data_IF_875250033944
#
_entry.id   IF_875250033944
#
_cell.length_a   1.000
_cell.length_b   1.000
_cell.length_c   1.000
_cell.angle_alpha   90.00
_cell.angle_beta   90.00
_cell.angle_gamma   90.00
#
_symmetry.space_group_name_H-M   'P 1'
#
loop_
_entity.id
_entity.type
_entity.pdbx_description
1 polymer ?
#
# COMPACT_ATOMS: atom_id res chain seq x y z
N UNK A 1 -23.22 -43.63 -31.98
CA UNK A 1 -22.38 -42.98 -32.09
C UNK A 1 -22.13 -41.65 -32.63
N UNK A 2 -22.30 -40.51 -31.21
CA UNK A 2 -22.04 -39.09 -31.79
C UNK A 2 -20.60 -38.98 -31.72
N UNK A 3 -19.04 -39.03 -32.83
CA UNK A 3 -18.07 -38.53 -31.92
C UNK A 3 -18.08 -36.84 -31.02
N UNK A 4 -17.72 -36.83 -30.26
CA UNK A 4 -17.47 -35.76 -29.41
C UNK A 4 -15.88 -35.31 -29.71
N UNK A 5 -15.98 -34.55 -30.93
CA UNK A 5 -14.85 -34.30 -31.33
C UNK A 5 -14.53 -32.84 -30.53
N UNK A 6 -13.20 -33.09 -29.93
CA UNK A 6 -12.52 -32.20 -28.60
C UNK A 6 -11.84 -30.57 -29.64
N UNK A 7 -13.53 -30.09 -29.71
CA UNK A 7 -13.11 -28.63 -30.20
C UNK A 7 -12.80 -27.58 -29.06
N UNK A 8 -12.83 -27.80 -27.56
CA UNK A 8 -12.40 -26.63 -26.66
C UNK A 8 -11.13 -26.32 -26.74
N UNK A 9 -10.35 -27.02 -27.16
CA UNK A 9 -8.87 -26.58 -27.28
C UNK A 9 -8.01 -25.30 -27.78
N UNK A 10 -9.19 -25.22 -29.22
CA UNK A 10 -9.19 -24.48 -30.51
C UNK A 10 -9.58 -23.09 -29.39
N UNK A 11 -11.06 -23.14 -29.10
CA UNK A 11 -11.32 -22.09 -28.92
C UNK A 11 -10.60 -21.52 -27.66
N UNK A 12 -9.82 -22.51 -26.48
CA UNK A 12 -9.53 -22.29 -25.32
C UNK A 12 -8.07 -21.41 -25.87
N UNK A 13 -7.63 -21.74 -26.51
CA UNK A 13 -6.29 -21.14 -27.84
C UNK A 13 -6.46 -19.74 -28.08
N UNK A 14 -7.34 -19.70 -28.76
CA UNK A 14 -8.07 -18.19 -29.18
C UNK A 14 -8.61 -17.16 -27.50
N UNK A 15 -8.81 -17.37 -26.86
CA UNK A 15 -9.08 -17.05 -25.80
C UNK A 15 -7.64 -16.44 -24.81
N UNK A 16 -7.11 -17.79 -25.31
CA UNK A 16 -5.72 -16.94 -23.90
C UNK A 16 -4.70 -16.36 -25.26
N UNK A 17 -4.67 -16.62 -26.19
CA UNK A 17 -4.00 -15.70 -27.34
C UNK A 17 -4.49 -14.17 -27.15
N UNK A 18 -5.44 -13.84 -27.45
CA UNK A 18 -6.55 -12.82 -27.41
C UNK A 18 -6.16 -11.93 -25.69
N UNK A 19 -6.37 -12.79 -24.31
CA UNK A 19 -5.89 -12.18 -23.28
C UNK A 19 -4.37 -11.93 -23.19
N UNK A 20 -3.49 -12.68 -23.38
CA UNK A 20 -2.21 -12.33 -23.68
C UNK A 20 -2.06 -11.09 -24.39
N UNK A 21 -2.54 -10.71 -25.23
CA UNK A 21 -2.43 -10.12 -26.49
C UNK A 21 -2.99 -8.47 -25.30
N UNK A 22 -4.38 -8.83 -24.46
CA UNK A 22 -4.45 -7.65 -24.36
C UNK A 22 -3.59 -7.14 -22.88
N UNK A 23 -3.20 -7.74 -21.95
CA UNK A 23 -2.51 -8.15 -21.08
C UNK A 23 -0.88 -7.51 -21.41
N UNK A 24 -0.50 -7.62 -22.82
CA UNK A 24 0.93 -6.70 -23.67
C UNK A 24 0.25 -5.47 -23.66
N UNK A 25 -0.44 -5.09 -23.79
CA UNK A 25 -1.20 -3.82 -24.05
C UNK A 25 -1.38 -3.14 -22.97
N UNK A 26 -1.94 -3.44 -22.12
CA UNK A 26 -2.39 -2.70 -20.66
C UNK A 26 -1.06 -2.77 -20.20
N UNK A 27 0.43 -3.46 -20.21
CA UNK A 27 1.74 -3.03 -20.08
C UNK A 27 2.48 -2.24 -20.60
N UNK A 28 1.51 -1.74 -21.76
CA UNK A 28 2.68 -0.67 -22.51
C UNK A 28 1.99 0.52 -21.91
N UNK A 29 0.40 0.33 -22.29
CA UNK A 29 -0.31 1.77 -22.01
C UNK A 29 -0.53 1.83 -21.02
N UNK A 30 -0.87 1.05 -19.55
CA UNK A 30 -0.92 1.30 -18.18
C UNK A 30 0.85 1.94 -17.49
N UNK A 31 1.23 3.28 -17.63
CA UNK A 31 2.48 3.31 -17.22
C UNK A 31 2.53 2.81 -15.75
N UNK A 32 3.27 1.52 -15.41
CA UNK A 32 3.44 1.11 -14.12
C UNK A 32 4.37 2.11 -13.82
N UNK A 33 3.75 3.15 -12.97
CA UNK A 33 4.63 4.51 -11.80
C UNK A 33 5.61 2.92 -11.12
N UNK A 34 7.13 3.37 -11.02
CA UNK A 34 7.93 2.61 -10.26
C UNK A 34 7.83 2.57 -8.94
N UNK A 35 6.93 1.77 -8.71
CA UNK A 35 6.56 1.43 -7.06
C UNK A 35 7.50 2.06 -6.48
N UNK A 36 8.04 2.88 -6.02
CA UNK A 36 8.12 3.89 -4.72
C UNK A 36 8.44 2.61 -4.03
N UNK A 37 9.23 2.42 -3.32
CA UNK A 37 9.70 1.31 -2.30
C UNK A 37 9.90 2.73 -0.98
N UNK A 38 9.09 3.42 -0.68
CA UNK A 38 8.63 4.23 0.65
C UNK A 38 9.19 3.21 1.72
N UNK A 39 10.40 3.52 2.14
CA UNK A 39 11.13 2.64 3.38
C UNK A 39 9.91 3.67 4.37
N UNK A 40 9.17 3.05 4.80
CA UNK A 40 8.29 3.68 5.73
C UNK A 40 8.85 4.29 7.02
N UNK A 41 8.62 5.08 7.69
CA UNK A 41 9.04 5.77 8.68
C UNK A 41 9.04 5.40 9.71
N UNK A 42 8.65 3.91 9.83
CA UNK A 42 7.94 3.88 11.51
C UNK A 42 9.57 3.34 12.46
N UNK A 43 8.87 3.78 13.98
CA UNK A 43 9.46 3.34 14.47
C UNK A 43 9.18 2.89 15.81
N UNK A 44 8.34 2.83 15.82
CA UNK A 44 6.92 2.19 16.83
C UNK A 44 6.06 0.92 15.84
N UNK A 45 5.94 0.30 16.27
CA UNK A 45 5.13 -1.10 15.71
C UNK A 45 3.39 -0.63 15.47
N UNK A 46 4.15 -0.36 13.89
CA UNK A 46 2.15 -0.03 13.26
C UNK A 46 1.50 -1.35 12.90
N UNK A 47 2.16 -2.00 12.72
CA UNK A 47 1.52 -3.45 12.49
C UNK A 47 0.11 -3.97 13.59
N UNK A 48 0.40 -3.54 14.77
CA UNK A 48 -0.23 -3.78 15.85
C UNK A 48 -1.24 -3.07 15.86
N UNK A 49 -1.55 -1.41 15.49
CA UNK A 49 -2.32 -0.62 15.80
C UNK A 49 -3.30 -0.51 14.59
N UNK A 50 -2.45 -1.23 12.91
CA UNK A 50 -3.05 -1.55 12.15
C UNK A 50 -3.83 -2.53 12.34
N UNK A 51 -3.83 -3.18 12.41
CA UNK A 51 -4.45 -4.49 12.81
C UNK A 51 -5.86 -4.34 14.08
N UNK A 52 -5.16 -3.87 14.97
CA UNK A 52 -6.12 -2.84 15.78
C UNK A 52 -7.75 -2.38 14.86
N UNK A 53 -6.99 -1.09 13.90
CA UNK A 53 -7.83 -0.37 13.28
C UNK A 53 -8.53 -1.50 12.54
N UNK A 54 -8.02 -2.64 11.85
CA UNK A 54 -8.64 -3.28 10.74
C UNK A 54 -9.72 -4.03 11.69
N UNK A 55 -9.72 -4.97 12.76
CA UNK A 55 -10.22 -5.45 13.39
C UNK A 55 -11.76 -4.65 14.30
N UNK A 56 -11.04 -3.39 14.34
CA UNK A 56 -12.66 -2.34 14.81
C UNK A 56 -13.53 -1.92 13.54
N UNK A 57 -12.92 -1.60 12.13
CA UNK A 57 -13.49 -1.67 11.04
C UNK A 57 -14.31 -2.42 11.08
N UNK A 58 -13.90 -4.05 11.21
CA UNK A 58 -14.61 -5.25 10.56
C UNK A 58 -16.22 -5.54 11.18
N UNK A 59 -15.72 -5.09 12.74
CA UNK A 59 -16.38 -4.99 13.84
C UNK A 59 -17.54 -3.90 13.14
N UNK A 60 -17.49 -2.50 13.41
CA UNK A 60 -18.37 -1.46 13.24
C UNK A 60 -19.03 -1.73 12.05
N UNK A 61 -18.26 -2.61 10.64
CA UNK A 61 -19.13 -2.61 9.71
C UNK A 61 -20.32 -4.14 9.54
N UNK A 62 -19.91 -5.26 10.74
CA UNK A 62 -20.94 -6.01 11.07
C UNK A 62 -21.52 -5.24 11.79
N UNK A 63 -21.99 -4.56 12.88
CA UNK A 63 -22.83 -4.38 13.93
C UNK A 63 -23.78 -2.89 13.97
N UNK A 64 -22.77 -2.09 13.04
CA UNK A 64 -23.17 -1.00 12.97
C UNK A 64 -23.56 0.08 14.18
N UNK A 65 -23.17 -0.57 15.30
CA UNK A 65 -23.52 0.25 16.70
C UNK A 65 -22.57 1.39 16.29
N UNK A 66 -23.03 2.30 17.22
CA UNK A 66 -22.51 3.88 17.76
C UNK A 66 -21.19 3.60 18.43
N UNK A 67 -21.27 2.64 19.14
CA UNK A 67 -19.88 2.41 19.81
C UNK A 67 -19.33 1.75 19.31
N UNK A 68 -19.23 0.85 18.34
CA UNK A 68 -18.26 0.31 17.88
C UNK A 68 -17.33 1.14 16.55
N UNK A 69 -18.32 2.13 16.00
CA UNK A 69 -17.99 3.68 15.29
C UNK A 69 -17.56 4.38 15.68
N UNK A 70 -17.66 4.73 17.58
CA UNK A 70 -16.57 5.65 17.91
C UNK A 70 -15.16 4.91 18.62
N UNK A 71 -15.20 3.44 18.65
CA UNK A 71 -13.85 2.63 18.87
C UNK A 71 -13.42 2.63 17.48
N UNK A 72 -13.59 2.55 16.41
CA UNK A 72 -13.05 2.44 15.32
C UNK A 72 -12.53 4.27 14.68
N UNK A 73 -12.70 5.40 15.55
CA UNK A 73 -12.65 6.20 15.32
C UNK A 73 -11.40 6.79 16.45
N UNK A 74 -11.53 6.41 17.28
CA UNK A 74 -10.33 6.03 19.05
C UNK A 74 -8.96 5.38 18.05
N UNK A 75 -9.14 4.03 17.19
CA UNK A 75 -8.18 3.32 16.55
C UNK A 75 -7.59 4.28 14.97
N UNK A 76 -8.57 4.68 14.21
CA UNK A 76 -7.92 5.57 13.66
C UNK A 76 -6.91 6.86 13.63
N UNK A 77 -7.45 7.49 14.83
CA UNK A 77 -6.89 8.82 15.64
C UNK A 77 -5.22 8.27 16.07
N UNK A 78 -5.69 7.41 16.89
CA UNK A 78 -3.80 6.52 17.41
C UNK A 78 -3.30 6.22 16.71
N UNK A 79 -3.83 5.34 15.20
CA UNK A 79 -2.78 4.91 14.14
C UNK A 79 -2.11 6.35 13.47
N UNK A 80 -2.94 7.13 13.52
CA UNK A 80 -2.56 8.73 12.60
C UNK A 80 -1.34 9.41 13.69
N UNK A 81 -1.97 9.53 14.93
CA UNK A 81 -0.86 10.43 16.06
C UNK A 81 0.88 9.59 15.82
N UNK A 82 0.81 8.27 15.72
CA UNK A 82 1.60 7.19 15.55
C UNK A 82 2.53 7.65 14.51
N UNK A 83 1.60 7.64 13.25
CA UNK A 83 2.44 8.04 12.22
C UNK A 83 3.02 9.13 11.87
N UNK A 84 2.27 10.42 12.69
CA UNK A 84 3.15 12.00 12.96
C UNK A 84 4.00 11.77 13.85
N UNK A 85 3.89 11.06 14.91
CA UNK A 85 5.48 10.88 16.07
C UNK A 85 5.95 10.32 15.23
N UNK A 86 6.13 9.32 14.70
CA UNK A 86 7.19 8.29 13.76
C UNK A 86 8.08 9.21 12.91
N UNK A 87 7.22 10.18 12.33
CA UNK A 87 7.94 10.84 10.99
C UNK A 87 8.38 12.14 11.59
N UNK A 88 8.01 12.72 12.73
CA UNK A 88 8.98 13.61 13.47
C UNK A 88 10.50 13.10 14.31
N UNK A 89 9.88 12.03 14.77
CA UNK A 89 11.29 11.79 15.53
C UNK A 89 12.29 11.30 14.54
N UNK A 90 12.06 10.20 12.99
CA UNK A 90 13.06 10.16 12.17
C UNK A 90 13.24 11.51 11.58
N UNK A 91 12.78 12.29 11.17
CA UNK A 91 12.96 13.71 10.70
C UNK A 91 14.41 14.29 12.03
N UNK A 92 13.76 14.23 13.09
CA UNK A 92 14.99 14.61 14.45
C UNK A 92 15.78 14.27 14.20
N UNK A 93 16.02 12.40 14.39
CA UNK A 93 17.16 12.04 14.13
C UNK A 93 17.95 12.19 12.94
N UNK A 94 17.17 12.36 11.79
CA UNK A 94 17.83 12.58 10.45
C UNK A 94 18.76 13.87 10.47
N UNK A 95 18.07 14.97 11.44
CA UNK A 95 18.64 16.66 11.63
C UNK A 95 19.90 16.47 12.40
N UNK A 96 19.82 15.96 13.70
CA UNK A 96 20.95 15.44 14.47
C UNK A 96 21.73 15.09 13.74
N UNK A 97 22.08 14.11 13.10
CA UNK A 97 22.99 13.93 11.95
C UNK A 97 23.52 14.47 10.95
N UNK A 98 22.66 15.74 10.55
CA UNK A 98 23.00 15.88 9.19
C UNK A 98 24.15 17.16 9.23
N UNK A 99 25.07 17.01 8.08
CA UNK A 99 26.07 18.13 8.63
C UNK A 99 25.45 18.96 7.36
N UNK A 100 25.68 20.37 7.75
CA UNK A 100 25.39 21.63 7.06
C UNK A 100 25.91 21.88 6.02
N UNK A 101 27.18 21.30 5.92
CA UNK A 101 28.65 22.25 5.05
C UNK A 101 28.70 20.60 4.21
N UNK A 102 28.55 19.36 4.73
CA UNK A 102 28.82 18.59 3.53
C UNK A 102 27.35 17.63 3.08
N UNK A 103 26.36 17.87 3.60
CA UNK A 103 25.14 17.01 3.24
C UNK A 103 24.48 17.36 2.88
N UNK A 104 24.19 18.40 2.00
CA UNK A 104 23.50 18.70 0.91
C UNK A 104 22.75 18.12 0.25
N UNK A 105 23.10 17.14 -0.85
CA UNK A 105 22.25 16.63 -1.33
C UNK A 105 21.53 15.42 -0.65
N UNK A 106 22.43 14.86 0.71
CA UNK A 106 21.61 14.14 1.51
C UNK A 106 19.67 14.87 2.08
N UNK A 107 20.56 15.70 2.32
CA UNK A 107 19.09 17.17 3.02
C UNK A 107 18.03 16.89 1.83
N UNK A 108 18.53 17.33 0.87
CA UNK A 108 17.65 17.38 -1.04
C UNK A 108 16.83 16.05 -1.30
N UNK A 109 17.49 15.42 -0.90
CA UNK A 109 17.01 13.74 -1.22
C UNK A 109 16.29 13.33 0.28
N UNK A 110 16.48 13.48 0.87
CA UNK A 110 15.61 13.29 2.31
C UNK A 110 13.56 14.19 2.42
N UNK A 111 13.96 15.15 1.80
CA UNK A 111 13.03 16.32 1.16
C UNK A 111 12.28 15.30 -0.14
N UNK A 112 12.20 15.33 -0.51
CA UNK A 112 11.92 14.71 -2.35
C UNK A 112 11.12 13.30 -1.63
N UNK A 113 11.26 12.83 -0.31
CA UNK A 113 10.32 11.58 -0.26
C UNK A 113 8.84 12.06 0.39
N UNK A 114 8.67 12.80 -0.55
CA UNK A 114 6.98 12.95 -0.45
C UNK A 114 5.89 12.01 -0.95
#
# INVERSE_FOLDING_TARGET
MLKNLSVDSSVDRSVHAFTRTLLKWASICIPRERVKRYSTFWNSNPEDLKQKRDGAREKARKTGQKEDCIVLKKCQTVLKKATIDSKRTTYQSFLEKLNFRRDDIRAHNFDCIK
#
